data_IF_637062535159
#
_entry.id   IF_637062535159
#
_cell.length_a   1.000
_cell.length_b   1.000
_cell.length_c   1.000
_cell.angle_alpha   90.00
_cell.angle_beta   90.00
_cell.angle_gamma   90.00
#
_symmetry.space_group_name_H-M   'P 1'
#
loop_
_entity.id
_entity.type
_entity.pdbx_description
1 polymer ?
#
# COMPACT_ATOMS: atom_id res chain seq x y z
N UNK A 1 -21.87 -4.76 3.46
CA UNK A 1 -21.30 -5.67 3.94
C UNK A 1 -20.75 -6.19 4.82
N UNK A 2 -20.69 -7.27 5.49
CA UNK A 2 -19.82 -7.54 6.90
C UNK A 2 -18.39 -7.73 6.59
N UNK A 3 -16.93 -7.53 7.05
CA UNK A 3 -15.90 -7.45 6.76
C UNK A 3 -15.85 -9.28 6.56
N UNK A 4 -14.99 -8.89 5.22
CA UNK A 4 -14.28 -10.72 4.56
C UNK A 4 -13.26 -11.08 5.66
N UNK A 5 -13.86 -12.29 5.54
CA UNK A 5 -12.91 -13.59 7.03
C UNK A 5 -12.64 -14.10 6.05
N UNK A 6 -11.85 -14.41 4.92
CA UNK A 6 -10.90 -15.32 4.22
C UNK A 6 -10.08 -14.16 3.31
N UNK A 7 -9.49 -13.18 4.48
CA UNK A 7 -8.46 -12.19 4.46
C UNK A 7 -7.69 -12.05 5.55
N UNK A 8 -6.97 -11.62 5.29
CA UNK A 8 -5.98 -11.50 7.03
C UNK A 8 -5.01 -10.59 7.09
N UNK A 9 -4.08 -10.65 5.21
CA UNK A 9 -3.18 -9.71 5.30
C UNK A 9 -3.25 -8.88 3.89
N UNK A 10 -3.24 -7.36 3.87
CA UNK A 10 -3.71 -6.61 3.14
C UNK A 10 -2.33 -6.12 2.63
N UNK A 11 -1.84 -5.95 1.29
CA UNK A 11 -0.84 -4.60 1.02
C UNK A 11 -1.24 -3.67 0.44
N UNK A 12 -1.03 -2.48 1.20
CA UNK A 12 -1.22 -1.01 0.83
C UNK A 12 -0.44 -0.21 -0.45
N UNK A 13 -0.86 -0.07 -1.14
CA UNK A 13 0.51 0.43 -2.19
C UNK A 13 0.06 2.41 -2.14
N UNK A 14 1.04 3.01 -1.48
CA UNK A 14 1.73 4.45 -1.65
C UNK A 14 1.79 4.52 -2.78
N UNK A 15 1.52 6.29 -3.15
CA UNK A 15 2.12 7.05 -4.31
C UNK A 15 2.97 7.85 -5.09
N UNK A 16 4.20 7.05 -3.65
CA UNK A 16 5.70 7.63 -3.59
C UNK A 16 5.78 9.35 -3.92
N UNK A 17 6.60 9.85 -4.36
CA UNK A 17 6.52 11.06 -4.43
C UNK A 17 5.74 11.97 -4.71
N UNK A 18 6.12 13.34 -4.11
CA UNK A 18 4.75 14.35 -4.17
C UNK A 18 5.35 14.92 -6.04
N UNK A 19 3.93 14.91 -6.79
CA UNK A 19 4.29 15.44 -8.18
C UNK A 19 3.45 16.27 -8.31
N UNK A 20 3.36 17.50 -9.03
CA UNK A 20 2.38 18.39 -9.94
C UNK A 20 1.38 17.40 -10.22
N UNK A 21 0.14 17.04 -9.83
CA UNK A 21 -0.92 16.20 -10.31
C UNK A 21 -0.84 14.60 -9.40
N UNK A 22 -0.20 14.69 -8.31
CA UNK A 22 -0.37 13.51 -7.71
C UNK A 22 0.35 14.08 -6.19
N UNK A 23 -0.40 14.60 -5.35
CA UNK A 23 0.05 15.00 -4.30
C UNK A 23 -0.17 14.53 -3.10
N UNK A 24 -0.66 15.40 -1.78
CA UNK A 24 -0.47 15.17 -0.32
C UNK A 24 -1.73 14.75 -0.28
N UNK A 25 -3.12 14.51 -0.82
CA UNK A 25 -4.23 13.60 -1.12
C UNK A 25 -3.88 12.42 -0.50
N UNK A 26 -2.95 11.89 -1.16
CA UNK A 26 -2.68 10.05 -0.77
C UNK A 26 -1.90 9.95 0.00
N UNK A 27 -1.05 10.73 0.55
CA UNK A 27 -0.90 10.47 2.22
C UNK A 27 -2.59 10.48 2.94
N UNK A 28 -2.93 11.49 3.03
CA UNK A 28 -4.16 11.10 3.19
C UNK A 28 -5.50 10.04 2.95
N UNK A 29 -5.46 9.63 1.79
CA UNK A 29 -6.11 8.55 1.63
C UNK A 29 -5.44 7.44 2.46
N UNK A 30 -4.17 7.29 1.92
CA UNK A 30 -3.48 6.09 2.43
C UNK A 30 -3.39 5.66 4.20
N UNK A 31 -3.63 6.79 4.51
CA UNK A 31 -3.01 7.03 6.61
C UNK A 31 -4.45 6.72 6.84
N UNK A 32 -5.68 6.79 6.00
CA UNK A 32 -7.59 6.74 6.35
C UNK A 32 -7.62 5.22 5.96
N UNK A 33 -6.88 4.73 4.68
CA UNK A 33 -6.84 3.33 5.03
C UNK A 33 -6.20 2.63 5.45
N UNK A 34 -5.01 2.68 6.02
CA UNK A 34 -4.07 1.73 6.74
C UNK A 34 -4.86 1.86 8.37
N UNK A 35 -5.42 2.87 8.78
CA UNK A 35 -6.40 3.01 9.76
C UNK A 35 -7.77 1.89 9.85
N UNK A 36 -8.70 2.09 8.70
CA UNK A 36 -9.42 1.81 8.85
C UNK A 36 -9.54 0.02 8.73
N UNK A 37 -8.37 -0.85 7.98
CA UNK A 37 -7.85 -1.87 8.00
C UNK A 37 -7.46 -2.81 9.35
N UNK A 38 -6.55 -1.50 9.58
CA UNK A 38 -6.70 -1.91 10.95
C UNK A 38 -7.39 -1.92 11.94
N UNK A 39 -8.24 -1.05 12.33
CA UNK A 39 -9.40 -1.33 13.18
C UNK A 39 -10.46 -2.55 12.94
N UNK A 40 -10.34 -2.72 11.45
CA UNK A 40 -10.98 -4.00 11.15
C UNK A 40 -10.50 -4.91 11.90
N UNK A 41 -9.11 -4.69 11.61
CA UNK A 41 -8.34 -5.86 12.45
C UNK A 41 -7.38 -7.34 10.98
N UNK A 42 -7.25 -6.27 10.68
CA UNK A 42 -6.10 -7.09 9.02
C UNK A 42 -4.46 -6.65 9.65
N UNK A 43 -3.70 -7.35 9.33
CA UNK A 43 -2.45 -6.95 8.84
C UNK A 43 -1.78 -6.27 7.97
N UNK A 44 -1.79 -5.13 8.20
CA UNK A 44 -1.33 -4.17 7.16
C UNK A 44 0.03 -3.73 6.72
N UNK A 45 0.96 -4.07 5.59
CA UNK A 45 1.88 -4.23 4.77
C UNK A 45 1.37 -2.88 4.00
N UNK A 46 2.13 -1.96 4.54
CA UNK A 46 2.77 -0.53 3.29
C UNK A 46 3.82 -0.63 2.48
N UNK A 47 3.68 -0.72 1.20
CA UNK A 47 4.76 0.25 0.42
C UNK A 47 4.87 1.98 0.10
N UNK A 48 5.91 2.86 0.69
CA UNK A 48 5.60 3.60 -0.34
C UNK A 48 7.27 4.46 -0.15
N UNK A 49 7.78 4.97 -1.44
CA UNK A 49 9.16 5.60 -1.55
C UNK A 49 9.31 7.09 -0.81
N UNK A 50 7.83 7.19 -0.46
CA UNK A 50 8.33 8.72 0.12
C UNK A 50 8.43 8.65 1.21
N UNK A 51 9.15 9.17 2.06
CA UNK A 51 9.64 8.96 3.80
C UNK A 51 9.15 10.23 4.31
N UNK A 52 8.65 11.61 3.63
CA UNK A 52 7.59 12.45 4.02
C UNK A 52 6.39 12.29 4.30
N UNK A 53 5.94 11.37 4.48
CA UNK A 53 4.12 10.81 4.82
C UNK A 53 4.06 10.46 6.15
N UNK A 54 2.80 10.74 6.62
CA UNK A 54 2.24 10.25 7.71
C UNK A 54 2.07 8.55 7.74
N UNK A 55 1.69 7.57 6.34
CA UNK A 55 0.84 6.84 6.13
C UNK A 55 2.04 5.78 6.35
N UNK A 56 3.63 5.93 6.49
CA UNK A 56 5.00 5.45 6.31
C UNK A 56 5.66 5.59 8.15
N UNK A 57 4.59 6.33 8.80
CA UNK A 57 5.27 5.91 10.45
C UNK A 57 5.18 4.92 10.69
N UNK A 58 6.03 4.07 11.53
CA UNK A 58 6.09 2.86 12.23
C UNK A 58 4.58 2.72 12.72
N UNK A 59 3.97 3.27 13.65
CA UNK A 59 2.88 3.03 14.14
C UNK A 59 1.63 2.65 13.37
N UNK A 60 1.57 3.23 12.02
CA UNK A 60 0.42 3.21 10.76
C UNK A 60 0.17 1.93 10.25
N UNK A 61 1.38 1.06 10.07
CA UNK A 61 1.12 -0.04 9.39
C UNK A 61 1.90 -1.86 10.56
N UNK A 62 1.45 -2.39 10.01
CA UNK A 62 2.16 -3.87 11.08
C UNK A 62 3.48 -3.87 10.08
N UNK A 63 3.72 -3.20 9.05
CA UNK A 63 5.07 -3.43 8.26
C UNK A 63 4.58 -2.24 7.31
N UNK A 64 6.42 -1.29 7.01
CA UNK A 64 6.49 -0.36 6.79
C UNK A 64 7.60 -0.30 5.87
N UNK A 65 7.10 -0.53 4.69
CA UNK A 65 8.94 -0.15 3.51
C UNK A 65 8.86 1.09 2.80
N UNK A 66 9.80 1.77 3.24
CA UNK A 66 10.17 2.69 2.23
C UNK A 66 10.85 2.10 1.60
N UNK A 67 10.86 1.98 0.39
CA UNK A 67 11.51 1.40 -1.09
C UNK A 67 10.92 1.93 -2.46
N UNK A 68 11.45 1.86 -3.05
CA UNK A 68 10.91 2.12 -4.43
C UNK A 68 10.13 1.75 -4.97
N UNK A 69 8.76 1.85 -5.35
CA UNK A 69 7.67 1.55 -6.24
C UNK A 69 7.55 1.07 -7.11
N UNK A 70 8.50 0.07 -8.06
CA UNK A 70 8.62 -0.51 -9.26
C UNK A 70 8.47 -1.85 -9.12
N UNK A 71 8.02 -2.77 -9.67
CA UNK A 71 7.57 -3.84 -10.01
C UNK A 71 8.44 -5.29 -9.29
N UNK A 72 9.72 -4.65 -9.34
CA UNK A 72 10.30 -5.69 -8.84
C UNK A 72 10.96 -6.01 -7.69
N UNK A 73 10.56 -4.29 -6.77
CA UNK A 73 10.73 -4.19 -5.67
C UNK A 73 9.24 -4.40 -5.37
N UNK A 74 8.09 -4.52 -5.59
CA UNK A 74 6.79 -5.12 -5.05
C UNK A 74 6.59 -6.28 -5.25
N UNK A 75 7.66 -7.33 -5.99
CA UNK A 75 7.34 -8.55 -6.28
C UNK A 75 8.12 -9.19 -5.32
N UNK A 76 9.06 -8.36 -4.70
CA UNK A 76 9.91 -9.46 -3.27
C UNK A 76 9.62 -9.06 -1.79
N UNK A 77 8.58 -7.73 -1.95
CA UNK A 77 7.13 -7.56 -0.84
C UNK A 77 6.35 -8.65 -0.91
N UNK A 78 5.57 -9.03 -2.17
CA UNK A 78 4.26 -9.65 -1.78
C UNK A 78 5.23 -11.29 -1.60
N UNK A 79 6.65 -11.73 -1.84
CA UNK A 79 6.86 -12.95 -2.13
C UNK A 79 7.44 -12.78 -0.61
N UNK A 80 8.30 -11.68 0.40
CA UNK A 80 7.98 -12.48 1.38
C UNK A 80 6.88 -12.31 2.74
N UNK A 81 6.11 -11.51 2.21
CA UNK A 81 4.65 -11.03 3.01
C UNK A 81 3.76 -11.62 3.02
N UNK A 82 3.46 -12.15 1.36
CA UNK A 82 2.47 -13.38 1.24
C UNK A 82 1.08 -12.61 1.86
N UNK A 83 0.45 -11.32 0.93
CA UNK A 83 -0.29 -10.62 1.64
C UNK A 83 -2.26 -11.25 0.60
N UNK A 84 -2.64 -11.87 1.29
CA UNK A 84 -3.94 -12.00 0.47
C UNK A 84 -4.77 -11.17 -0.43
N UNK A 85 -4.57 -9.98 -0.03
CA UNK A 85 -5.06 -9.30 -1.09
C UNK A 85 -4.06 -8.10 -0.91
N UNK A 86 -3.95 -6.75 -2.08
CA UNK A 86 -4.08 -5.94 -2.69
C UNK A 86 -4.40 -4.74 -2.61
N UNK A 87 -4.30 -3.60 -2.22
CA UNK A 87 -5.05 -2.42 -2.51
C UNK A 87 -4.52 -1.13 -3.15
N UNK A 88 -4.92 -1.18 -4.20
CA UNK A 88 -3.68 -0.23 -5.20
C UNK A 88 -4.70 0.75 -5.25
N UNK A 89 -6.05 1.33 -5.01
CA UNK A 89 -6.68 2.58 -5.13
C UNK A 89 -6.58 3.26 -4.16
N UNK A 90 -5.71 3.52 -3.30
CA UNK A 90 -5.31 4.76 -2.46
C UNK A 90 -3.89 5.25 -2.98
N UNK A 91 -2.86 5.01 -4.05
CA UNK A 91 -1.71 5.06 -4.20
C UNK A 91 -1.77 6.17 -5.81
N UNK A 92 -2.86 6.70 -6.07
CA UNK A 92 -3.02 7.21 -7.27
C UNK A 92 -2.53 6.80 -8.47
N UNK A 93 -2.40 7.16 -9.45
CA UNK A 93 -2.13 6.67 -10.70
C UNK A 93 -0.93 5.60 -10.46
N UNK A 94 0.17 6.27 -9.80
CA UNK A 94 1.40 5.19 -9.60
C UNK A 94 0.87 3.97 -9.07
N UNK A 95 -0.04 3.85 -7.87
CA UNK A 95 -0.64 2.56 -7.32
C UNK A 95 -1.11 1.64 -8.59
N UNK A 96 -2.28 2.83 -9.61
CA UNK A 96 -2.67 1.70 -10.34
C UNK A 96 -1.95 1.21 -11.46
N UNK A 97 -0.92 1.97 -12.14
CA UNK A 97 0.28 1.35 -12.74
C UNK A 97 0.92 -0.33 -12.58
N UNK A 98 1.38 0.26 -11.11
CA UNK A 98 2.26 -1.06 -10.67
C UNK A 98 1.17 -2.20 -10.35
N UNK A 99 0.47 -2.16 -10.19
CA UNK A 99 -1.18 -3.51 -9.85
C UNK A 99 -1.51 -3.87 -11.14
N UNK A 100 -1.37 -3.22 -12.36
CA UNK A 100 -1.22 -3.97 -13.79
C UNK A 100 -0.49 -4.37 -14.13
N UNK A 101 1.18 -3.85 -13.89
CA UNK A 101 1.92 -4.41 -14.41
C UNK A 101 2.23 -5.35 -13.14
N UNK A 102 2.22 -5.74 -12.28
CA UNK A 102 2.25 -6.81 -10.93
C UNK A 102 1.21 -7.76 -11.66
N UNK A 103 0.40 -7.80 -12.05
CA UNK A 103 -0.70 -8.73 -12.54
C UNK A 103 -0.78 -9.06 -14.30
N UNK A 104 -0.27 -8.16 -14.82
CA UNK A 104 0.83 -8.92 -16.01
C UNK A 104 1.63 -9.65 -15.80
N UNK A 105 3.00 -9.49 -15.19
CA UNK A 105 3.83 -10.26 -14.46
C UNK A 105 3.81 -11.28 -13.92
N UNK A 106 2.79 -11.92 -13.42
CA UNK A 106 2.18 -13.41 -12.77
C UNK A 106 1.87 -12.90 -11.15
#
# INVERSE_FOLDING_TARGET
MPRRTDLTKILLIGSGPIVIGQACEFDYSGTQAAKALREEGFEVVLVNSNPATIMTDPEMADRTYVEPLTPEFVAKVIERERPDAMLPTVGGQTGLNLAVALAEDG
#
